data_IF_281300906428
#
_entry.id   IF_281300906428
#
_cell.length_a   1.000
_cell.length_b   1.000
_cell.length_c   1.000
_cell.angle_alpha   90.00
_cell.angle_beta   90.00
_cell.angle_gamma   90.00
#
_symmetry.space_group_name_H-M   'P 1'
#
loop_
_entity.id
_entity.type
_entity.pdbx_description
1 polymer ?
#
# COMPACT_ATOMS: atom_id res chain seq x y z
N UNK A 1 -17.71 -13.68 -10.85
CA UNK A 1 -17.29 -12.43 -10.61
C UNK A 1 -15.67 -12.27 -10.90
N UNK A 2 -15.39 -11.02 -12.20
CA UNK A 2 -14.31 -11.05 -12.33
C UNK A 2 -12.96 -10.49 -11.30
N UNK A 3 -12.34 -10.92 -11.76
CA UNK A 3 -10.56 -11.07 -10.58
C UNK A 3 -10.64 -9.27 -11.05
N UNK A 4 -10.26 -8.41 -10.02
CA UNK A 4 -9.54 -6.92 -10.51
C UNK A 4 -8.28 -7.16 -10.98
N UNK A 5 -8.10 -6.29 -12.17
CA UNK A 5 -6.44 -6.33 -12.69
C UNK A 5 -5.76 -5.23 -11.76
N UNK A 6 -4.91 -5.67 -11.61
CA UNK A 6 -3.70 -4.34 -11.25
C UNK A 6 -3.16 -3.86 -12.78
N UNK A 7 -3.23 -2.41 -12.39
CA UNK A 7 -2.83 -1.43 -13.09
C UNK A 7 -1.42 -0.98 -11.92
N UNK A 8 -0.06 -1.02 -12.92
CA UNK A 8 0.88 -0.15 -12.33
C UNK A 8 1.13 0.85 -12.44
N UNK A 9 1.62 1.67 -11.92
CA UNK A 9 2.34 3.29 -12.32
C UNK A 9 3.53 3.27 -11.78
N UNK A 10 4.33 3.64 -12.84
CA UNK A 10 5.76 4.29 -12.17
C UNK A 10 6.35 5.47 -12.49
N UNK A 11 6.81 6.04 -11.30
CA UNK A 11 7.55 7.16 -11.61
C UNK A 11 9.20 6.92 -11.42
N UNK A 12 9.60 7.39 -12.68
CA UNK A 12 10.66 7.28 -12.93
C UNK A 12 11.80 8.73 -13.17
N UNK A 13 12.62 9.09 -12.35
CA UNK A 13 13.33 10.32 -12.38
C UNK A 13 14.67 10.76 -13.26
N UNK A 14 14.76 11.91 -14.11
CA UNK A 14 16.08 12.00 -15.06
C UNK A 14 17.09 12.06 -13.62
N UNK A 15 16.79 12.25 -12.21
CA UNK A 15 18.11 12.07 -11.38
C UNK A 15 18.27 10.80 -11.04
N UNK A 16 19.33 10.09 -11.57
CA UNK A 16 19.57 9.34 -11.14
C UNK A 16 19.95 8.65 -9.29
N UNK A 17 19.91 9.86 -8.57
CA UNK A 17 19.95 9.56 -7.54
C UNK A 17 18.25 9.02 -6.76
N UNK A 18 17.49 9.72 -7.49
CA UNK A 18 16.12 9.00 -7.01
C UNK A 18 15.61 7.82 -7.47
N UNK A 19 15.57 7.06 -6.62
CA UNK A 19 14.65 5.59 -6.79
C UNK A 19 13.48 5.67 -7.66
N UNK A 20 13.46 4.80 -8.49
CA UNK A 20 12.55 4.94 -8.86
C UNK A 20 10.66 4.18 -8.19
N UNK A 21 9.76 4.89 -8.11
CA UNK A 21 9.07 4.48 -7.14
C UNK A 21 7.48 3.87 -8.26
N UNK A 22 7.02 2.50 -7.50
CA UNK A 22 5.89 1.99 -7.97
C UNK A 22 5.18 1.26 -7.61
N UNK A 23 3.57 2.32 -7.82
CA UNK A 23 2.53 1.84 -7.18
C UNK A 23 1.64 1.20 -8.06
N UNK A 24 0.96 -0.05 -7.20
CA UNK A 24 0.05 -0.75 -8.14
C UNK A 24 -1.34 -0.74 -7.70
N UNK A 25 -2.55 -0.42 -8.47
CA UNK A 25 -3.81 0.39 -8.22
C UNK A 25 -4.73 -0.86 -8.96
N UNK A 26 -5.18 -1.11 -8.43
CA UNK A 26 -7.10 -2.29 -8.70
C UNK A 26 -8.26 -0.90 -8.95
N UNK A 27 -8.77 -1.35 -10.05
CA UNK A 27 -10.36 -0.70 -9.61
C UNK A 27 -11.14 -1.90 -9.58
N UNK A 28 -12.08 -1.48 -8.66
CA UNK A 28 -12.96 -2.43 -8.11
C UNK A 28 -14.27 -1.52 -7.80
N UNK A 29 -15.62 -1.75 -8.41
CA UNK A 29 -16.65 -1.38 -8.33
C UNK A 29 -16.21 0.30 -8.70
N UNK A 30 -15.95 0.71 -9.66
CA UNK A 30 -15.94 2.18 -10.06
C UNK A 30 -14.54 2.75 -8.63
N UNK A 31 -14.17 1.89 -7.83
CA UNK A 31 -13.32 3.04 -7.01
C UNK A 31 -11.40 2.03 -7.49
N UNK A 32 -10.68 2.82 -7.51
CA UNK A 32 -9.35 3.40 -7.47
C UNK A 32 -9.38 2.39 -6.07
N UNK A 33 -8.48 1.45 -5.68
CA UNK A 33 -7.91 0.70 -4.82
C UNK A 33 -6.34 0.39 -4.54
N UNK A 34 -5.63 1.30 -3.56
CA UNK A 34 -3.92 0.95 -3.59
C UNK A 34 -3.65 -0.10 -2.99
N UNK A 35 -2.62 -1.39 -3.47
CA UNK A 35 -1.96 -2.54 -2.83
C UNK A 35 -1.18 -1.73 -1.30
N UNK A 36 -1.73 -2.31 -0.64
CA UNK A 36 -1.22 -1.52 0.85
C UNK A 36 0.20 -1.63 1.01
N UNK A 37 0.58 -2.94 0.10
CA UNK A 37 2.42 -3.35 0.11
C UNK A 37 2.82 -2.11 -0.60
N UNK A 38 2.61 -1.63 -1.25
CA UNK A 38 3.19 -0.86 -1.87
C UNK A 38 3.49 0.69 -1.83
N UNK A 39 2.76 0.73 -0.59
CA UNK A 39 2.48 2.04 0.33
C UNK A 39 3.49 2.04 1.84
N UNK A 40 2.84 0.75 2.44
CA UNK A 40 3.38 0.59 3.64
C UNK A 40 5.23 0.50 3.66
N UNK A 41 5.56 0.03 2.32
CA UNK A 41 6.99 -0.70 2.22
C UNK A 41 8.00 0.49 2.07
N UNK A 42 6.85 1.53 1.53
CA UNK A 42 7.61 2.90 1.90
C UNK A 42 7.66 3.71 2.63
N UNK A 43 6.50 3.30 3.83
CA UNK A 43 6.98 3.94 4.97
C UNK A 43 7.78 2.86 6.23
N UNK A 44 8.59 2.05 5.67
CA UNK A 44 8.75 1.10 6.27
C UNK A 44 8.41 0.38 7.46
N UNK A 45 6.97 0.07 7.18
CA UNK A 45 5.82 -0.47 8.57
C UNK A 45 6.59 -2.18 8.21
N UNK A 46 6.08 -2.89 9.09
CA UNK A 46 6.24 -3.77 9.48
C UNK A 46 5.05 -5.06 8.49
N UNK A 47 5.80 -5.68 8.06
CA UNK A 47 5.00 -6.85 7.74
C UNK A 47 4.37 -7.66 8.43
N UNK A 48 3.21 -8.53 8.10
CA UNK A 48 2.60 -9.75 8.99
C UNK A 48 3.21 -11.16 8.25
N UNK A 49 3.08 -12.21 8.87
CA UNK A 49 3.49 -13.51 8.64
C UNK A 49 3.06 -14.01 7.09
N UNK A 50 2.39 -13.06 6.31
CA UNK A 50 1.82 -13.74 5.08
C UNK A 50 2.44 -12.59 4.34
N UNK A 51 3.95 -12.04 4.73
CA UNK A 51 3.91 -10.47 3.53
C UNK A 51 3.19 -9.99 3.60
N UNK A 52 1.77 -9.58 3.96
CA UNK A 52 1.17 -8.23 3.67
C UNK A 52 1.18 -7.57 4.90
N UNK A 53 0.37 -5.98 4.70
CA UNK A 53 0.38 -5.53 6.15
C UNK A 53 -0.89 -5.09 6.92
N UNK A 54 -1.27 -6.04 7.15
CA UNK A 54 -2.51 -5.96 7.49
C UNK A 54 -2.63 -5.11 9.00
N UNK A 55 -1.65 -6.21 9.70
CA UNK A 55 -1.33 -5.85 10.91
C UNK A 55 -0.88 -4.28 11.03
N UNK A 56 -0.38 -3.72 10.41
CA UNK A 56 0.01 -2.49 10.56
C UNK A 56 -1.08 -1.45 10.10
N UNK A 57 -2.21 -1.42 9.25
CA UNK A 57 -3.27 -1.39 8.83
C UNK A 57 -4.08 -1.03 10.06
N UNK A 58 -3.98 -1.87 10.78
CA UNK A 58 -5.13 -2.53 11.79
C UNK A 58 -4.19 -1.14 13.32
N UNK A 59 -3.45 -1.43 13.14
CA UNK A 59 -2.64 -0.66 13.88
C UNK A 59 -2.80 0.73 14.39
N UNK A 60 -2.81 1.57 12.82
CA UNK A 60 -2.91 2.73 12.62
C UNK A 60 -4.62 2.96 12.18
N UNK A 61 -5.66 1.92 12.68
CA UNK A 61 -7.16 1.84 12.24
C UNK A 61 -7.58 1.86 10.80
N UNK A 62 -6.77 1.94 9.81
CA UNK A 62 -6.94 2.37 8.26
C UNK A 62 -7.74 0.94 8.37
N UNK A 63 -8.71 1.17 7.43
CA UNK A 63 -9.56 0.68 6.73
C UNK A 63 -9.31 0.08 5.37
N UNK A 64 -9.41 -1.60 5.02
CA UNK A 64 -8.44 -1.93 4.17
C UNK A 64 -10.02 -2.98 3.53
N UNK A 65 -9.31 -3.12 2.07
CA UNK A 65 -10.42 -4.14 1.57
C UNK A 65 -9.68 -5.32 1.06
N UNK A 66 -10.47 -6.69 1.56
CA UNK A 66 -9.57 -8.11 0.47
C UNK A 66 -9.84 -8.23 -0.57
N UNK A 67 -8.95 -8.73 -1.23
CA UNK A 67 -9.23 -9.27 -2.43
C UNK A 67 -7.97 -9.76 -3.38
N UNK A 68 -8.12 -11.00 -4.12
CA UNK A 68 -7.56 -11.76 -5.12
C UNK A 68 -7.51 -10.89 -6.03
N UNK A 69 -6.11 -10.33 -6.56
CA UNK A 69 -6.20 -9.53 -7.99
C UNK A 69 -5.29 -9.97 -8.74
N UNK A 70 -5.21 -10.26 -10.26
CA UNK A 70 -4.64 -10.64 -11.39
C UNK A 70 -3.76 -9.65 -11.52
N UNK A 71 -2.45 -10.25 -12.03
CA UNK A 71 -1.33 -9.45 -12.50
C UNK A 71 -1.97 -9.08 -14.40
N UNK A 72 -0.70 -8.11 -15.03
CA UNK A 72 -1.03 -8.07 -16.21
C UNK A 72 -0.95 -9.14 -17.13
N UNK A 73 -0.53 -10.23 -16.30
CA UNK A 73 -0.07 -11.60 -17.11
C UNK A 73 -1.04 -12.87 -16.97
N UNK A 74 -1.97 -12.70 -15.82
CA UNK A 74 -2.92 -13.16 -15.80
C UNK A 74 -2.74 -14.29 -14.35
N UNK A 75 -1.76 -14.15 -13.97
CA UNK A 75 -1.13 -14.75 -12.72
C UNK A 75 -2.37 -14.01 -11.30
N UNK A 76 -2.72 -14.80 -10.73
CA UNK A 76 -3.58 -14.84 -9.13
C UNK A 76 -3.22 -14.87 -8.15
N UNK A 77 -3.10 -13.19 -7.77
CA UNK A 77 -2.29 -13.44 -6.14
C UNK A 77 -3.70 -12.92 -5.22
N UNK A 78 -3.08 -13.23 -4.20
CA UNK A 78 -3.85 -12.62 -2.90
C UNK A 78 -5.18 -13.81 -1.88
N UNK A 79 -5.41 -13.50 -1.06
CA UNK A 79 -6.14 -12.11 -1.02
C UNK A 79 -5.07 -11.12 -0.45
N UNK A 80 -5.41 -9.73 -0.90
CA UNK A 80 -4.19 -8.54 -1.05
C UNK A 80 -4.88 -7.61 0.11
N UNK A 81 -4.43 -6.73 1.35
CA UNK A 81 -5.06 -5.66 1.69
C UNK A 81 -4.86 -4.53 0.36
N UNK A 82 -5.94 -3.86 0.08
CA UNK A 82 -6.03 -3.23 -0.73
C UNK A 82 -7.19 -1.77 -0.12
N UNK A 83 -6.29 -0.39 0.24
CA UNK A 83 -6.57 1.16 0.25
C UNK A 83 -6.96 1.98 -0.61
N UNK A 84 -8.22 2.91 0.04
CA UNK A 84 -8.38 3.43 -0.95
C UNK A 84 -7.39 5.06 -0.57
N UNK A 85 -7.21 5.94 -1.65
CA UNK A 85 -6.28 7.02 -1.54
C UNK A 85 -6.21 7.32 -0.22
N UNK A 86 -7.55 7.77 0.08
CA UNK A 86 -8.20 8.42 1.40
C UNK A 86 -7.28 8.01 2.97
N UNK A 87 -7.49 6.55 2.80
CA UNK A 87 -6.77 5.58 3.47
C UNK A 87 -5.21 5.86 3.69
N UNK A 88 -4.35 5.62 2.51
CA UNK A 88 -3.01 5.99 2.56
C UNK A 88 -2.71 7.46 3.05
N UNK A 89 -3.77 8.45 2.65
CA UNK A 89 -3.00 9.84 3.18
C UNK A 89 -3.46 9.71 5.06
N UNK A 90 -4.40 9.08 5.63
CA UNK A 90 -4.26 8.67 6.47
C UNK A 90 -3.23 8.29 7.35
N UNK A 91 -3.08 6.66 6.85
CA UNK A 91 -1.97 6.01 6.97
C UNK A 91 -0.56 7.06 7.28
N UNK A 92 -0.14 7.93 6.19
CA UNK A 92 0.82 8.73 5.60
C UNK A 92 0.99 9.14 7.19
N UNK A 93 -0.28 10.34 7.61
CA UNK A 93 -0.40 11.30 8.69
C UNK A 93 0.03 10.39 9.52
N UNK A 94 -0.63 9.51 10.20
CA UNK A 94 -0.52 8.88 11.46
C UNK A 94 1.07 8.12 11.87
N UNK A 95 1.61 7.98 10.44
CA UNK A 95 3.09 7.72 10.00
C UNK A 95 4.39 8.54 10.93
N UNK A 96 3.91 9.80 10.20
CA UNK A 96 4.16 11.07 10.46
C UNK A 96 4.57 11.33 11.80
N UNK A 97 3.14 11.18 12.44
CA UNK A 97 2.78 11.94 13.83
C UNK A 97 3.58 10.88 14.32
N UNK A 98 3.39 9.52 14.57
CA UNK A 98 4.16 8.30 15.85
C UNK A 98 5.29 8.55 15.71
N UNK A 99 5.99 8.99 14.44
CA UNK A 99 7.63 9.47 14.51
C UNK A 99 7.73 10.59 15.37
N UNK A 100 7.21 11.46 15.32
CA UNK A 100 7.94 12.95 16.21
C UNK A 100 6.48 12.86 17.61
N UNK A 101 5.87 11.41 17.95
CA UNK A 101 5.40 11.42 19.64
C UNK A 101 6.47 10.53 20.13
N UNK A 102 7.86 10.00 19.69
CA UNK A 102 8.84 9.09 20.70
C UNK A 102 9.48 10.54 20.60
N UNK A 103 9.85 10.55 22.42
CA UNK A 103 10.65 11.80 22.51
C UNK A 103 12.06 10.70 22.11
N UNK A 104 13.00 11.40 21.37
CA UNK A 104 14.34 11.67 20.75
C UNK A 104 14.84 11.12 22.15
N UNK A 105 14.88 10.29 22.60
CA UNK A 105 15.91 9.36 23.97
C UNK A 105 17.61 10.32 23.98
N UNK A 106 17.63 10.45 25.18
CA UNK A 106 18.48 11.14 25.88
C UNK A 106 19.44 10.07 25.70
#
# INVERSE_FOLDING_TARGET
MTIPRIKTVTIDSHDEAVPVVRFRIVDIDGQPLHLAKDIAALMSLPLDEDGDYRLALDHFGISYRLSKVSDPHGEISGPVALITEHGFRQLKDAVIASRYSQPQGV
#
